data_IF_753907568285
#
_entry.id   IF_753907568285
#
_cell.length_a   1.000
_cell.length_b   1.000
_cell.length_c   1.000
_cell.angle_alpha   90.00
_cell.angle_beta   90.00
_cell.angle_gamma   90.00
#
_symmetry.space_group_name_H-M   'P 1'
#
loop_
_entity.id
_entity.type
_entity.pdbx_description
1 polymer ?
#
# COMPACT_ATOMS: atom_id res chain seq x y z
N UNK A 1 -34.14 0.78 -17.49
CA UNK A 1 -34.19 1.59 -16.42
C UNK A 1 -34.26 0.34 -15.37
N UNK A 2 -32.53 0.50 -14.95
CA UNK A 2 -32.29 -0.26 -13.22
C UNK A 2 -32.59 0.61 -12.12
N UNK A 3 -33.81 -0.38 -11.93
CA UNK A 3 -34.21 0.64 -10.54
C UNK A 3 -32.82 0.59 -9.11
N UNK A 4 -32.50 1.82 -9.02
CA UNK A 4 -31.34 1.63 -7.82
C UNK A 4 -31.65 2.00 -6.47
N UNK A 5 -32.83 2.20 -6.18
CA UNK A 5 -33.65 2.21 -5.13
C UNK A 5 -33.31 0.71 -4.06
N UNK A 6 -33.41 -0.28 -4.53
CA UNK A 6 -33.09 -1.53 -3.80
C UNK A 6 -31.97 -2.08 -3.12
N UNK A 7 -30.79 -0.98 -3.53
CA UNK A 7 -29.31 -1.66 -3.26
C UNK A 7 -28.77 -0.75 -2.11
N UNK A 8 -29.86 0.34 -1.22
CA UNK A 8 -29.40 0.50 -0.26
C UNK A 8 -29.34 -0.16 1.07
N UNK A 9 -28.41 -1.75 0.55
CA UNK A 9 -28.26 -1.82 2.07
C UNK A 9 -26.36 -0.93 2.27
N UNK A 10 -26.64 -0.48 3.27
CA UNK A 10 -25.50 -0.37 3.94
C UNK A 10 -24.25 -0.49 3.49
N UNK A 11 -23.23 -0.02 2.40
CA UNK A 11 -22.26 -0.32 2.01
C UNK A 11 -21.06 0.34 3.06
N UNK A 12 -20.48 -0.61 3.68
CA UNK A 12 -19.87 0.08 5.22
C UNK A 12 -18.81 0.58 4.17
N UNK A 13 -19.06 2.10 4.71
CA UNK A 13 -17.58 2.68 4.05
C UNK A 13 -17.48 3.73 4.82
N UNK A 14 -16.77 4.25 5.10
CA UNK A 14 -16.01 5.65 6.05
C UNK A 14 -17.47 6.02 7.08
N UNK A 15 -17.39 6.23 8.48
CA UNK A 15 -18.34 7.03 9.00
C UNK A 15 -18.95 7.74 8.38
N UNK A 16 -20.60 7.66 8.25
CA UNK A 16 -21.17 8.47 7.51
C UNK A 16 -20.99 10.09 8.02
N UNK A 17 -20.56 10.41 9.38
CA UNK A 17 -20.43 12.17 9.89
C UNK A 17 -19.16 12.41 9.40
N UNK A 18 -18.46 11.45 8.99
CA UNK A 18 -17.03 11.80 8.20
C UNK A 18 -16.76 12.05 6.93
N UNK A 19 -17.64 11.31 6.21
CA UNK A 19 -17.69 11.27 5.15
C UNK A 19 -18.23 12.91 4.56
N UNK A 20 -19.68 13.37 5.56
CA UNK A 20 -20.35 14.49 5.53
C UNK A 20 -19.32 15.79 5.53
N UNK A 21 -18.41 15.72 6.86
CA UNK A 21 -17.33 16.55 6.66
C UNK A 21 -15.92 16.84 5.31
N UNK A 22 -16.01 15.53 5.19
CA UNK A 22 -15.02 16.22 3.90
C UNK A 22 -15.66 16.13 2.34
N UNK A 23 -16.71 15.47 2.75
CA UNK A 23 -17.84 16.37 1.48
C UNK A 23 -17.52 17.74 1.10
N UNK A 24 -18.06 18.16 2.49
CA UNK A 24 -18.46 19.26 2.57
C UNK A 24 -16.70 20.49 2.50
N UNK A 25 -15.92 20.23 2.69
CA UNK A 25 -14.63 20.50 2.85
C UNK A 25 -14.47 20.67 0.97
N UNK A 26 -14.35 19.21 0.42
CA UNK A 26 -14.35 19.61 -1.33
C UNK A 26 -14.91 20.62 -1.72
N UNK A 27 -16.57 20.74 -1.06
CA UNK A 27 -17.30 21.20 -1.89
C UNK A 27 -16.73 22.95 -1.51
N UNK A 28 -16.23 23.20 -0.77
CA UNK A 28 -15.84 24.58 -0.37
C UNK A 28 -14.43 25.04 -0.86
N UNK A 29 -13.64 23.75 -1.41
CA UNK A 29 -13.12 24.06 -2.11
C UNK A 29 -12.78 24.54 -3.77
N UNK A 30 -13.90 23.68 -3.75
CA UNK A 30 -14.85 23.71 -5.18
C UNK A 30 -15.30 25.62 -5.77
N UNK A 31 -16.16 25.73 -4.58
CA UNK A 31 -16.57 26.82 -4.66
C UNK A 31 -15.83 28.76 -4.54
N UNK A 32 -14.59 28.26 -3.61
CA UNK A 32 -13.43 29.03 -3.04
C UNK A 32 -12.39 28.83 -4.90
N UNK A 33 -12.18 27.69 -5.89
CA UNK A 33 -10.95 27.74 -6.40
C UNK A 33 -10.09 27.49 -5.51
N UNK A 34 -10.19 26.83 -4.63
CA UNK A 34 -8.80 26.92 -3.52
C UNK A 34 -8.23 24.97 -3.19
N UNK A 35 -7.55 24.66 -2.74
CA UNK A 35 -7.35 23.29 -2.35
C UNK A 35 -6.63 23.68 -0.80
N UNK A 36 -6.36 22.14 -0.86
CA UNK A 36 -5.70 22.02 0.42
C UNK A 36 -3.95 22.89 0.85
N UNK A 37 -3.87 23.53 2.21
CA UNK A 37 -2.84 24.25 2.36
C UNK A 37 -1.97 24.01 3.17
N UNK A 38 -0.40 23.19 2.70
CA UNK A 38 0.31 23.03 3.76
C UNK A 38 1.30 24.05 4.39
N UNK A 39 0.72 25.19 4.23
CA UNK A 39 1.34 26.91 4.84
C UNK A 39 2.66 27.03 4.10
N UNK A 40 3.27 26.83 2.87
CA UNK A 40 4.36 27.38 2.53
C UNK A 40 5.18 26.14 2.04
N UNK A 41 6.15 26.75 1.40
CA UNK A 41 6.87 25.84 0.76
C UNK A 41 8.09 24.87 1.38
N UNK A 42 8.59 23.58 0.39
CA UNK A 42 9.79 22.69 1.17
C UNK A 42 10.60 22.43 -0.11
N UNK A 43 12.01 22.29 0.25
CA UNK A 43 12.92 22.03 -0.53
C UNK A 43 13.43 20.53 -0.17
N UNK A 44 13.03 19.68 -1.05
CA UNK A 44 14.15 18.32 -0.86
C UNK A 44 15.13 17.93 -1.55
N UNK A 45 15.82 17.70 -0.61
CA UNK A 45 17.84 17.67 -1.58
C UNK A 45 17.20 16.44 -2.20
N UNK A 46 17.80 16.25 -4.30
CA UNK A 46 17.83 14.93 -4.88
C UNK A 46 18.74 13.96 -4.17
N UNK A 47 19.45 14.11 -3.23
CA UNK A 47 20.35 13.13 -2.66
C UNK A 47 19.12 12.33 -1.75
N UNK A 48 17.96 12.60 -1.67
CA UNK A 48 16.64 11.90 -1.14
C UNK A 48 16.89 10.47 -1.91
N UNK A 49 17.12 10.71 -3.23
CA UNK A 49 16.47 9.97 -4.30
C UNK A 49 17.86 9.07 -4.72
N UNK A 50 18.55 9.49 -4.47
CA UNK A 50 20.40 9.00 -4.96
C UNK A 50 21.58 8.41 -4.33
N UNK A 51 21.46 8.97 -3.20
CA UNK A 51 22.05 8.76 -2.03
C UNK A 51 21.89 7.19 -1.31
N UNK A 52 23.47 6.10 -1.88
CA UNK A 52 23.04 4.89 -1.12
C UNK A 52 23.60 4.28 -0.30
N UNK A 53 23.35 5.73 1.21
CA UNK A 53 23.89 5.29 2.69
C UNK A 53 22.41 5.37 2.99
N UNK A 54 22.20 6.50 2.57
CA UNK A 54 20.67 6.73 2.73
C UNK A 54 19.57 5.87 2.66
N UNK A 55 19.65 5.27 1.55
CA UNK A 55 18.83 3.51 0.86
C UNK A 55 18.84 2.82 1.57
N UNK A 56 20.35 2.41 2.31
CA UNK A 56 20.59 1.06 3.32
C UNK A 56 20.48 1.27 4.49
N UNK A 57 20.20 2.75 5.14
CA UNK A 57 19.25 3.15 6.09
C UNK A 57 18.24 2.73 6.19
N UNK A 58 17.32 3.29 5.03
CA UNK A 58 15.98 3.23 4.89
C UNK A 58 15.59 1.42 4.77
N UNK A 59 16.36 1.25 4.51
CA UNK A 59 16.04 -0.60 3.91
C UNK A 59 16.12 -0.99 5.32
N UNK A 60 16.87 -0.78 6.77
CA UNK A 60 17.33 -1.40 7.76
C UNK A 60 16.37 -0.59 8.67
N UNK A 61 15.95 0.20 8.41
CA UNK A 61 15.22 1.23 9.76
C UNK A 61 13.65 1.44 9.49
N UNK A 62 13.13 1.17 8.38
CA UNK A 62 11.56 1.54 7.54
C UNK A 62 11.41 -0.52 6.98
N UNK A 63 12.26 -1.15 6.54
CA UNK A 63 11.26 -2.43 5.80
C UNK A 63 11.83 -3.30 6.71
N UNK A 64 13.36 -3.52 7.50
CA UNK A 64 13.76 -4.60 8.21
C UNK A 64 13.11 -4.28 9.16
N UNK A 65 12.97 -3.33 10.03
CA UNK A 65 12.80 -2.58 11.64
C UNK A 65 11.29 -2.63 12.08
N UNK A 66 10.28 -2.37 11.24
CA UNK A 66 9.15 -2.40 11.30
C UNK A 66 8.23 -3.25 10.72
N UNK A 67 7.01 -3.59 11.53
CA UNK A 67 5.83 -4.66 10.55
C UNK A 67 5.42 -3.86 8.71
N UNK A 68 5.36 -4.91 8.09
CA UNK A 68 5.36 -4.69 7.06
C UNK A 68 3.98 -5.12 6.26
N UNK A 69 3.28 -4.41 5.65
CA UNK A 69 1.51 -5.17 4.65
C UNK A 69 2.09 -5.62 3.68
N UNK A 70 2.13 -7.42 3.80
CA UNK A 70 2.04 -8.05 2.44
C UNK A 70 0.71 -8.11 1.64
N UNK A 71 -0.24 -8.01 2.07
CA UNK A 71 -1.50 -8.45 1.67
C UNK A 71 -2.64 -7.76 2.36
N UNK A 72 -4.42 -8.12 1.64
CA UNK A 72 -5.10 -8.23 2.10
C UNK A 72 -5.72 -9.36 2.53
N UNK A 73 -6.63 -9.83 3.75
CA UNK A 73 -7.26 -11.33 4.27
C UNK A 73 -7.47 -11.95 2.79
N UNK A 74 -8.49 -11.73 1.90
CA UNK A 74 -8.86 -12.14 0.36
C UNK A 74 -7.63 -13.14 0.34
N UNK A 75 -6.08 -12.60 0.34
CA UNK A 75 -5.27 -13.30 -0.28
C UNK A 75 -5.20 -14.72 0.24
N UNK A 76 -5.76 -14.67 1.55
CA UNK A 76 -5.65 -16.18 2.36
C UNK A 76 -7.10 -16.17 2.61
N UNK A 77 -8.05 -16.70 1.65
CA UNK A 77 -9.26 -16.88 1.84
C UNK A 77 -9.89 -18.22 2.87
N UNK A 78 -9.08 -19.40 2.96
CA UNK A 78 -9.37 -20.55 3.36
C UNK A 78 -8.27 -20.92 3.92
N UNK A 79 -8.35 -21.88 4.82
CA UNK A 79 -7.75 -22.86 5.66
C UNK A 79 -6.92 -23.99 4.58
N UNK A 80 -5.04 -23.72 4.56
CA UNK A 80 -4.49 -24.29 3.29
C UNK A 80 -4.25 -23.10 2.47
N UNK A 81 -4.64 -21.87 2.65
CA UNK A 81 -4.40 -20.72 1.71
C UNK A 81 -2.98 -20.28 2.01
N UNK A 82 -2.13 -19.84 1.19
CA UNK A 82 -0.68 -19.54 1.26
C UNK A 82 -0.25 -18.33 -0.20
N UNK A 83 0.79 -17.54 1.05
CA UNK A 83 1.43 -16.69 -0.38
C UNK A 83 2.90 -16.45 0.10
N UNK A 84 3.59 -16.47 -0.94
CA UNK A 84 5.39 -16.66 -0.40
C UNK A 84 5.33 -14.50 -0.90
N UNK A 85 6.10 -14.38 -0.02
CA UNK A 85 6.95 -12.91 -0.46
C UNK A 85 8.51 -12.87 -0.26
N UNK A 86 9.16 -12.06 -1.58
CA UNK A 86 10.59 -12.11 -1.44
C UNK A 86 11.08 -11.11 -1.18
N UNK A 87 10.54 -9.45 -1.32
CA UNK A 87 10.33 -8.28 -1.53
C UNK A 87 11.13 -7.62 -0.49
N UNK A 88 11.02 -7.96 0.70
CA UNK A 88 11.62 -7.74 2.05
C UNK A 88 13.35 -8.63 2.57
N UNK A 89 14.00 -8.96 1.38
CA UNK A 89 15.23 -9.49 1.42
C UNK A 89 15.27 -10.89 2.50
N UNK A 90 13.91 -11.73 2.77
CA UNK A 90 14.22 -12.30 3.21
C UNK A 90 12.67 -13.32 2.65
N UNK A 91 13.19 -14.58 2.43
CA UNK A 91 11.97 -15.44 1.62
C UNK A 91 10.70 -15.50 3.24
N UNK A 92 9.98 -14.79 2.78
CA UNK A 92 8.22 -15.54 3.68
C UNK A 92 7.36 -16.28 3.00
N UNK A 93 7.34 -17.11 3.76
CA UNK A 93 5.93 -18.37 3.30
C UNK A 93 4.65 -17.16 4.85
N UNK A 94 3.74 -16.92 4.07
CA UNK A 94 2.51 -16.78 5.07
C UNK A 94 1.37 -17.81 4.53
N UNK A 95 0.29 -18.05 5.69
CA UNK A 95 -0.37 -19.14 5.38
C UNK A 95 -1.59 -19.24 6.02
N UNK A 96 -2.93 -19.48 5.87
CA UNK A 96 -4.27 -19.76 7.00
C UNK A 96 -3.99 -21.10 7.06
N UNK A 97 -3.79 -20.84 8.44
CA UNK A 97 -3.64 -22.23 8.96
C UNK A 97 -5.29 -23.21 9.52
N UNK A 98 -5.24 -23.97 9.56
CA UNK A 98 -6.35 -24.90 10.23
C UNK A 98 -6.93 -24.42 10.79
N UNK A 99 -7.04 -23.83 12.06
CA UNK A 99 -7.64 -22.89 13.01
C UNK A 99 -8.44 -21.64 12.21
N UNK A 100 -8.12 -21.09 11.17
CA UNK A 100 -7.92 -19.98 10.51
C UNK A 100 -7.31 -18.60 10.93
N UNK A 101 -6.35 -19.18 11.81
CA UNK A 101 -5.49 -17.67 12.08
C UNK A 101 -4.05 -17.78 11.14
N UNK A 102 -4.05 -16.21 10.67
CA UNK A 102 -2.64 -15.68 10.07
C UNK A 102 -1.61 -16.11 10.61
N UNK A 103 -0.62 -16.87 9.92
CA UNK A 103 0.74 -17.15 10.06
C UNK A 103 1.57 -17.10 9.40
N UNK A 104 3.03 -16.52 9.41
CA UNK A 104 4.07 -16.58 8.45
C UNK A 104 5.48 -16.83 9.24
N UNK A 105 6.20 -17.15 8.35
CA UNK A 105 7.27 -18.17 8.36
C UNK A 105 8.60 -17.53 7.88
N UNK A 106 9.70 -17.83 8.01
CA UNK A 106 10.75 -17.88 7.03
C UNK A 106 10.82 -18.87 6.00
N UNK A 107 10.51 -19.14 4.96
CA UNK A 107 10.23 -19.71 3.58
C UNK A 107 11.50 -20.52 3.43
N UNK A 108 11.92 -21.39 4.40
CA UNK A 108 13.19 -21.89 4.66
C UNK A 108 13.22 -23.13 5.72
N UNK A 109 13.89 -24.05 4.87
CA UNK A 109 13.84 -25.94 5.44
C UNK A 109 14.93 -25.62 6.80
N UNK A 110 14.46 -26.12 7.42
CA UNK A 110 15.07 -26.65 8.79
C UNK A 110 16.52 -27.28 8.41
N UNK A 111 16.50 -28.56 7.51
CA UNK A 111 17.26 -29.37 6.92
C UNK A 111 18.56 -28.31 6.63
N UNK A 112 18.22 -27.96 5.30
CA UNK A 112 19.65 -27.27 4.76
C UNK A 112 18.88 -25.73 4.10
N UNK A 113 18.35 -24.96 4.46
CA UNK A 113 18.17 -24.07 4.21
C UNK A 113 17.25 -23.53 3.08
N UNK A 114 16.57 -24.66 2.31
CA UNK A 114 16.36 -24.83 0.50
C UNK A 114 14.75 -23.95 1.12
N UNK A 115 14.41 -23.32 -0.17
CA UNK A 115 12.77 -23.01 0.08
C UNK A 115 12.49 -24.01 0.00
N UNK A 116 11.23 -23.90 0.54
CA UNK A 116 10.32 -24.51 0.97
C UNK A 116 8.98 -24.81 -0.27
N UNK A 117 8.61 -23.34 -0.33
CA UNK A 117 7.57 -23.29 -1.25
C UNK A 117 7.95 -21.95 -2.34
N UNK A 118 7.70 -22.50 -3.54
CA UNK A 118 7.96 -21.63 -4.65
C UNK A 118 6.90 -20.58 -5.29
N UNK A 119 5.81 -21.37 -5.29
CA UNK A 119 5.10 -20.84 -5.84
C UNK A 119 4.10 -19.67 -5.37
N UNK A 120 3.80 -18.52 -5.82
CA UNK A 120 3.52 -17.17 -4.97
C UNK A 120 2.21 -17.39 -4.68
N UNK A 121 1.21 -17.92 -4.75
CA UNK A 121 0.27 -18.43 -3.72
C UNK A 121 -0.40 -19.76 -4.31
N UNK A 122 -1.00 -20.04 -3.43
CA UNK A 122 -2.16 -21.24 -3.48
C UNK A 122 -2.75 -21.82 -2.59
N UNK A 123 -3.31 -22.73 -2.67
CA UNK A 123 -4.00 -23.78 -1.37
C UNK A 123 -2.92 -25.32 -1.21
N UNK A 124 -2.74 -25.58 0.30
CA UNK A 124 -1.59 -26.84 0.50
C UNK A 124 -2.07 -27.01 1.95
N UNK A 125 -2.08 -28.55 1.98
CA UNK A 125 -2.06 -29.08 3.17
C UNK A 125 -0.78 -28.60 3.97
N UNK A 126 0.17 -28.91 3.11
CA UNK A 126 1.22 -29.39 3.59
C UNK A 126 2.48 -28.68 2.96
N UNK A 127 3.68 -28.57 2.99
CA UNK A 127 5.09 -28.04 2.37
C UNK A 127 6.11 -28.87 2.45
N UNK A 128 6.48 -29.53 1.00
CA UNK A 128 7.17 -30.25 1.14
C UNK A 128 8.49 -29.69 0.19
N UNK A 129 9.50 -29.80 1.59
CA UNK A 129 11.06 -29.35 0.72
C UNK A 129 11.26 -30.26 -0.50
N UNK A 130 11.81 -29.30 -1.02
CA UNK A 130 12.04 -30.15 -2.56
C UNK A 130 13.24 -31.01 -2.41
N UNK A 131 14.47 -30.75 -1.52
CA UNK A 131 15.37 -31.42 -1.43
C UNK A 131 15.91 -32.91 -0.95
N UNK A 132 15.18 -32.90 0.56
CA UNK A 132 14.89 -34.27 1.03
C UNK A 132 13.40 -34.57 1.72
N UNK A 133 12.69 -33.88 0.94
CA UNK A 133 11.13 -34.21 1.43
C UNK A 133 10.74 -33.55 3.37
N UNK A 134 11.39 -33.02 3.73
CA UNK A 134 10.77 -32.70 5.18
C UNK A 134 9.68 -31.82 4.40
N UNK A 135 9.19 -32.27 5.74
CA UNK A 135 7.34 -31.85 5.52
C UNK A 135 6.81 -31.04 6.66
N UNK A 136 6.40 -29.77 6.18
CA UNK A 136 5.69 -29.12 7.33
C UNK A 136 4.48 -28.82 7.36
N UNK A 137 3.15 -28.64 8.08
CA UNK A 137 2.32 -28.14 8.35
C UNK A 137 1.72 -26.67 7.85
N UNK A 138 0.27 -26.16 7.96
CA UNK A 138 0.24 -24.94 7.54
C UNK A 138 0.97 -24.02 9.41
N UNK A 139 0.25 -24.83 9.82
CA UNK A 139 0.96 -24.33 11.39
C UNK A 139 2.73 -23.89 11.01
N UNK A 140 3.38 -24.42 10.42
CA UNK A 140 4.84 -24.25 10.39
C UNK A 140 5.32 -25.60 11.06
N UNK A 141 4.60 -26.52 11.77
CA UNK A 141 5.00 -27.50 12.31
C UNK A 141 6.17 -28.64 11.54
N UNK A 142 7.08 -29.05 12.08
CA UNK A 142 7.79 -30.61 11.22
C UNK A 142 7.11 -31.64 11.26
N UNK A 143 6.22 -32.26 10.45
CA UNK A 143 5.55 -33.44 10.30
C UNK A 143 5.84 -34.42 9.96
N UNK A 144 7.21 -34.42 9.16
CA UNK A 144 7.46 -35.02 8.18
C UNK A 144 9.28 -35.27 8.21
N UNK A 145 9.68 -36.31 8.41
CA UNK A 145 11.18 -36.25 8.01
C UNK A 145 11.76 -37.81 7.31
N UNK A 146 11.81 -38.10 5.86
CA UNK A 146 12.49 -39.12 5.73
C UNK A 146 13.41 -39.49 6.37
N UNK A 147 13.83 -40.87 6.93
CA UNK A 147 15.10 -41.66 6.80
C UNK A 147 14.92 -40.83 8.43
N UNK A 148 14.48 -40.97 9.00
CA UNK A 148 14.60 -40.28 10.63
C UNK A 148 15.63 -40.71 11.26
N UNK A 149 15.31 -42.72 10.74
CA UNK A 149 16.86 -43.10 11.78
C UNK A 149 18.01 -42.78 11.72
N UNK A 150 18.55 -41.95 10.41
CA UNK A 150 19.82 -41.74 10.23
C UNK A 150 20.37 -40.08 11.19
N UNK A 151 19.00 -39.77 11.74
CA UNK A 151 18.88 -37.76 12.78
C UNK A 151 19.02 -38.65 13.74
N UNK A 152 18.93 -39.67 14.05
CA UNK A 152 18.81 -40.27 15.55
C UNK A 152 17.21 -39.72 16.54
N UNK A 153 17.25 -39.83 17.57
CA UNK A 153 15.84 -38.80 18.43
C UNK A 153 15.64 -37.57 17.85
N UNK A 154 14.94 -37.22 16.68
CA UNK A 154 14.76 -35.90 16.31
C UNK A 154 13.72 -35.49 16.98
N UNK A 155 13.52 -34.57 17.78
CA UNK A 155 12.87 -33.51 18.34
C UNK A 155 11.89 -32.43 17.37
N UNK A 156 11.35 -33.38 16.74
CA UNK A 156 10.21 -32.36 15.81
C UNK A 156 9.71 -31.15 16.32
N UNK A 157 9.15 -30.77 16.95
CA UNK A 157 8.96 -29.82 17.96
C UNK A 157 10.05 -28.67 17.74
N UNK A 158 11.46 -28.80 17.53
CA UNK A 158 12.47 -27.71 17.72
C UNK A 158 12.54 -27.11 16.32
N UNK A 159 12.45 -28.19 15.70
CA UNK A 159 12.29 -28.14 14.04
C UNK A 159 11.38 -27.55 12.92
N UNK A 160 10.53 -27.14 13.16
CA UNK A 160 9.41 -26.68 12.64
C UNK A 160 10.01 -25.33 11.96
N UNK A 161 9.18 -24.39 11.07
CA UNK A 161 9.68 -23.46 10.37
C UNK A 161 10.16 -22.37 11.39
N UNK A 162 10.63 -21.30 10.85
CA UNK A 162 10.94 -20.32 12.07
C UNK A 162 10.23 -18.99 11.54
N UNK A 163 9.54 -19.45 12.97
CA UNK A 163 8.09 -18.09 12.42
C UNK A 163 8.39 -16.77 12.69
N UNK A 164 7.83 -15.96 11.99
CA UNK A 164 8.12 -14.45 11.85
C UNK A 164 6.84 -13.87 12.57
N UNK A 165 6.86 -12.76 13.31
CA UNK A 165 5.55 -12.03 13.98
C UNK A 165 4.77 -11.55 12.62
N UNK A 166 3.48 -11.86 13.20
CA UNK A 166 1.90 -11.60 11.93
C UNK A 166 1.21 -11.21 12.85
N UNK A 167 0.29 -10.40 12.25
CA UNK A 167 -0.67 -9.94 12.42
C UNK A 167 -1.85 -9.50 11.30
N UNK A 168 -2.74 -10.19 11.13
CA UNK A 168 -4.21 -9.97 10.59
C UNK A 168 -4.89 -8.50 11.46
N UNK A 169 -4.87 -6.97 10.59
CA UNK A 169 -5.57 -6.19 11.47
C UNK A 169 -6.83 -5.60 10.25
N UNK A 170 -7.93 -5.12 10.54
CA UNK A 170 -8.93 -4.44 9.61
C UNK A 170 -8.75 -5.39 8.53
N UNK A 171 -8.55 -6.42 8.31
CA UNK A 171 -8.39 -7.08 6.76
C UNK A 171 -7.14 -6.83 6.10
N UNK A 172 -6.19 -6.08 6.69
CA UNK A 172 -4.70 -6.02 5.71
C UNK A 172 -3.88 -6.96 7.11
N UNK A 173 -2.82 -7.99 6.22
CA UNK A 173 -2.09 -8.97 6.68
C UNK A 173 -0.08 -7.86 7.05
N UNK A 174 -0.27 -7.99 7.86
CA UNK A 174 1.41 -7.59 8.57
C UNK A 174 2.05 -8.78 8.87
N UNK A 175 3.55 -8.49 8.66
CA UNK A 175 4.74 -9.58 9.30
C UNK A 175 5.69 -8.46 9.06
N UNK A 176 5.96 -9.20 10.24
CA UNK A 176 7.40 -8.75 11.05
C UNK A 176 8.82 -9.02 10.01
N UNK A 177 9.87 -8.79 9.08
CA UNK A 177 10.62 -9.37 8.59
C UNK A 177 12.27 -9.72 9.41
N UNK A 178 11.94 -9.10 10.49
CA UNK A 178 12.82 -9.99 11.74
C UNK A 178 12.01 -10.95 12.47
N UNK A 179 12.75 -12.27 12.17
CA UNK A 179 12.54 -13.13 13.47
C UNK A 179 12.42 -13.03 14.95
N UNK A 180 13.00 -11.87 15.31
CA UNK A 180 13.16 -11.73 16.60
C UNK A 180 12.09 -10.98 17.59
N UNK A 181 11.98 -10.03 16.12
CA UNK A 181 10.49 -9.00 16.56
C UNK A 181 9.48 -9.36 17.17
N UNK A 182 8.58 -8.26 17.91
CA UNK A 182 7.29 -8.26 18.02
C UNK A 182 6.48 -7.46 16.81
N UNK A 183 5.27 -7.68 17.00
CA UNK A 183 4.38 -6.72 15.82
C UNK A 183 3.65 -5.72 17.19
N UNK A 184 3.80 -4.34 17.06
CA UNK A 184 2.73 -3.71 17.53
C UNK A 184 2.19 -2.42 16.89
N UNK A 185 1.28 -2.92 16.24
CA UNK A 185 0.86 -2.20 15.48
C UNK A 185 -0.33 -0.69 15.49
N UNK A 186 -0.26 -0.57 17.13
CA UNK A 186 -0.81 0.63 17.73
C UNK A 186 0.15 1.45 17.95
N UNK A 187 1.60 1.08 18.38
CA UNK A 187 2.44 1.86 17.76
C UNK A 187 2.38 2.40 16.65
N UNK A 188 2.68 1.56 15.52
CA UNK A 188 3.16 2.34 14.53
C UNK A 188 1.91 3.14 14.07
N UNK A 189 0.43 2.60 14.22
CA UNK A 189 -0.30 3.03 13.44
C UNK A 189 -1.29 3.87 14.03
N UNK A 190 -1.20 3.89 15.04
CA UNK A 190 -2.08 4.85 15.80
C UNK A 190 -3.65 4.59 16.07
N UNK A 191 -4.14 5.30 17.19
CA UNK A 191 -5.76 4.99 16.85
C UNK A 191 -6.91 5.46 15.81
N UNK A 192 -6.29 6.49 14.83
CA UNK A 192 -6.66 6.45 13.84
C UNK A 192 -7.02 5.25 12.90
N UNK A 193 -6.13 4.70 12.59
CA UNK A 193 -6.13 3.52 11.70
C UNK A 193 -7.34 2.45 12.40
N UNK A 194 -7.30 2.12 14.00
CA UNK A 194 -8.41 1.16 14.33
C UNK A 194 -9.81 1.93 13.95
N UNK A 195 -9.90 3.04 14.01
CA UNK A 195 -11.42 3.74 13.86
C UNK A 195 -11.70 4.02 12.83
N UNK A 196 -10.89 4.22 12.00
CA UNK A 196 -10.94 4.38 9.86
C UNK A 196 -11.60 3.00 9.22
N UNK A 197 -10.38 2.19 9.80
CA UNK A 197 -10.04 1.17 8.81
C UNK A 197 -11.45 0.19 8.99
N UNK A 198 -11.53 -0.03 10.00
CA UNK A 198 -12.63 -1.33 10.22
C UNK A 198 -14.50 -0.68 9.18
N UNK A 199 -14.25 0.16 8.84
CA UNK A 199 -15.41 0.63 8.04
C UNK A 199 -14.96 0.50 6.66
N UNK A 200 -14.30 -0.03 6.04
CA UNK A 200 -13.80 -0.40 4.61
C UNK A 200 -14.23 -1.69 4.70
N UNK A 201 -14.27 -2.47 5.36
CA UNK A 201 -14.56 -4.68 5.25
C UNK A 201 -13.22 -4.74 4.42
N UNK A 202 -12.36 -4.22 4.75
CA UNK A 202 -11.19 -5.18 3.47
C UNK A 202 -10.80 -6.27 3.96
N UNK A 203 -11.26 -7.15 4.81
CA UNK A 203 -11.02 -8.38 5.12
C UNK A 203 -11.87 -9.10 4.20
N UNK A 204 -13.30 -9.02 3.38
CA UNK A 204 -13.76 -9.23 2.88
C UNK A 204 -13.55 -9.34 1.39
N UNK A 205 -12.68 -8.68 1.14
CA UNK A 205 -12.48 -8.12 -0.77
C UNK A 205 -11.39 -9.51 -1.30
N UNK A 206 -12.09 -9.60 -2.17
CA UNK A 206 -11.47 -10.67 -3.23
C UNK A 206 -10.38 -10.66 -3.80
N UNK A 207 -9.46 -10.56 -4.39
CA UNK A 207 -8.08 -10.58 -5.58
C UNK A 207 -8.51 -10.42 -6.54
N UNK A 208 -8.42 -10.34 -7.16
CA UNK A 208 -8.97 -10.08 -9.02
C UNK A 208 -7.49 -10.03 -9.75
N UNK A 209 -6.43 -8.46 -9.78
CA UNK A 209 -5.96 -8.71 -10.41
C UNK A 209 -4.43 -8.35 -9.57
N UNK A 210 -3.13 -8.48 -10.51
CA UNK A 210 -1.88 -8.26 -9.85
C UNK A 210 -1.01 -8.37 -11.09
N UNK A 211 0.03 -6.63 -10.69
CA UNK A 211 0.39 -6.53 -12.09
C UNK A 211 2.33 -5.95 -10.70
N UNK A 212 2.99 -6.59 -11.59
CA UNK A 212 4.43 -6.08 -10.57
C UNK A 212 5.14 -5.31 -12.06
N UNK A 213 5.89 -4.29 -11.43
CA UNK A 213 6.42 -2.90 -12.02
C UNK A 213 7.44 -2.86 -11.65
N UNK A 214 9.02 -3.19 -12.65
CA UNK A 214 9.98 -3.06 -12.17
C UNK A 214 10.42 -2.04 -12.82
N UNK A 215 11.02 -0.74 -12.03
CA UNK A 215 11.06 0.82 -12.35
C UNK A 215 12.49 1.47 -12.05
N UNK A 216 12.79 1.92 -13.19
CA UNK A 216 13.81 3.25 -13.37
C UNK A 216 14.08 3.96 -12.13
N UNK A 217 13.18 3.73 -11.30
CA UNK A 217 13.27 5.24 -10.29
C UNK A 217 13.41 4.80 -8.33
N UNK A 218 13.49 5.93 -7.91
CA UNK A 218 13.82 5.58 -6.30
C UNK A 218 11.89 5.26 -5.86
N UNK A 219 12.15 4.21 -5.02
CA UNK A 219 10.37 4.29 -4.32
C UNK A 219 9.77 5.14 -4.24
N UNK A 220 10.36 6.51 -3.37
CA UNK A 220 10.01 7.58 -2.73
C UNK A 220 9.30 8.59 -4.37
N UNK A 221 9.99 8.61 -5.17
CA UNK A 221 9.39 8.99 -6.36
C UNK A 221 7.93 8.21 -6.47
N UNK A 222 7.99 7.34 -6.71
CA UNK A 222 6.88 6.56 -7.07
C UNK A 222 5.49 6.74 -5.72
N UNK A 223 5.98 6.76 -4.71
CA UNK A 223 5.14 6.99 -3.37
C UNK A 223 4.57 8.59 -3.87
N UNK A 224 5.57 9.48 -3.85
CA UNK A 224 5.22 11.09 -4.75
C UNK A 224 4.46 11.36 -5.51
N UNK A 225 3.75 10.14 -6.29
CA UNK A 225 2.92 10.69 -7.85
C UNK A 225 1.70 10.08 -6.89
N UNK A 226 1.50 9.47 -5.95
CA UNK A 226 0.35 9.47 -5.03
C UNK A 226 -0.11 10.61 -4.44
N UNK A 227 0.64 11.71 -4.02
CA UNK A 227 0.87 12.30 -2.65
C UNK A 227 0.21 13.80 -3.11
N UNK A 228 -0.20 14.16 -4.82
CA UNK A 228 -0.85 14.97 -5.33
C UNK A 228 -2.12 14.89 -5.97
N UNK A 229 -2.75 15.72 -6.70
CA UNK A 229 -3.51 15.67 -7.83
C UNK A 229 -2.94 17.17 -8.88
N UNK A 230 -1.92 17.54 -8.34
CA UNK A 230 -1.65 18.78 -9.18
C UNK A 230 -1.34 18.69 -10.77
N UNK A 231 -0.71 17.13 -10.92
CA UNK A 231 -0.50 16.95 -12.78
C UNK A 231 -1.58 16.69 -13.22
N UNK A 232 -2.63 16.36 -12.48
CA UNK A 232 -3.81 15.44 -13.22
C UNK A 232 -4.30 15.95 -14.84
N UNK A 233 -4.32 17.45 -14.74
CA UNK A 233 -4.90 18.17 -15.85
C UNK A 233 -3.97 18.21 -16.77
N UNK A 234 -2.69 17.41 -16.60
CA UNK A 234 -1.50 17.79 -17.59
C UNK A 234 -1.23 16.85 -17.86
N UNK A 235 -1.10 15.86 -17.16
CA UNK A 235 -0.11 14.09 -17.22
C UNK A 235 -1.92 13.17 -17.56
N UNK A 236 -2.53 13.66 -16.94
CA UNK A 236 -3.36 12.33 -17.14
C UNK A 236 -4.88 13.19 -17.55
N UNK A 237 -4.30 13.98 -18.79
CA UNK A 237 -5.51 14.63 -19.15
C UNK A 237 -6.40 13.78 -20.09
N UNK A 238 -5.80 12.65 -20.57
CA UNK A 238 -6.74 11.81 -21.69
C UNK A 238 -6.93 10.54 -20.70
N UNK A 239 -6.69 10.34 -19.32
CA UNK A 239 -7.12 9.55 -18.65
C UNK A 239 -8.11 9.60 -17.66
N UNK A 240 -6.98 9.74 -16.52
CA UNK A 240 -7.90 10.40 -15.02
C UNK A 240 -8.53 11.40 -14.92
N UNK A 241 -7.93 12.62 -15.87
CA UNK A 241 -8.86 14.38 -15.71
C UNK A 241 -10.17 14.16 -15.76
N UNK A 242 -10.50 13.49 -17.07
CA UNK A 242 -12.02 13.55 -17.11
C UNK A 242 -12.91 13.03 -16.17
N UNK A 243 -12.61 12.18 -15.35
CA UNK A 243 -13.13 11.76 -13.88
C UNK A 243 -12.76 12.67 -12.43
N UNK A 244 -11.88 13.26 -12.63
CA UNK A 244 -11.58 14.15 -11.11
C UNK A 244 -11.50 15.82 -11.45
N UNK A 245 -11.38 15.99 -10.75
CA UNK A 245 -10.88 17.75 -10.37
C UNK A 245 -9.76 18.27 -10.08
N UNK A 246 -8.84 18.19 -11.08
CA UNK A 246 -7.34 18.08 -10.58
C UNK A 246 -7.05 19.64 -9.51
N UNK A 247 -6.12 19.12 -9.08
CA UNK A 247 -5.95 20.22 -7.79
C UNK A 247 -6.69 20.55 -6.72
N UNK A 248 -7.58 19.00 -6.47
CA UNK A 248 -8.72 19.99 -5.42
C UNK A 248 -8.69 18.38 -4.54
N UNK A 249 -8.24 18.67 -3.56
CA UNK A 249 -8.34 17.42 -2.46
C UNK A 249 -8.48 17.82 -1.03
N UNK A 250 -9.09 17.06 -0.22
CA UNK A 250 -9.21 17.27 1.43
C UNK A 250 -7.65 16.26 1.59
N UNK A 251 -6.98 16.77 3.08
CA UNK A 251 -5.63 15.55 3.74
C UNK A 251 -6.10 16.13 4.79
N UNK A 252 -5.78 14.92 5.71
CA UNK A 252 -5.53 14.23 6.88
C UNK A 252 -4.46 13.68 7.32
N UNK A 253 -3.73 13.63 8.22
CA UNK A 253 -2.66 13.09 8.75
C UNK A 253 -2.75 12.84 10.21
N UNK A 254 -2.39 11.24 10.87
CA UNK A 254 -1.87 11.62 12.16
C UNK A 254 -0.68 9.97 12.41
N UNK A 255 0.23 10.64 12.68
CA UNK A 255 1.47 10.22 13.11
C UNK A 255 2.12 9.50 11.54
N UNK A 256 1.93 8.22 11.15
CA UNK A 256 2.74 7.34 10.46
C UNK A 256 1.21 6.94 9.28
N UNK A 257 0.18 7.42 9.37
CA UNK A 257 -0.33 7.66 8.30
C UNK A 257 -1.27 9.45 7.85
N UNK A 258 -1.42 8.95 6.42
CA UNK A 258 -2.62 10.22 6.03
C UNK A 258 -3.40 9.50 5.19
N UNK A 259 -4.45 10.43 4.57
CA UNK A 259 -5.60 10.14 4.04
C UNK A 259 -5.63 11.59 3.30
N UNK A 260 -5.67 11.60 1.87
CA UNK A 260 -5.94 12.22 1.08
C UNK A 260 -7.32 11.93 0.19
N UNK A 261 -8.14 12.71 -0.04
CA UNK A 261 -9.89 12.66 -0.76
C UNK A 261 -9.13 13.32 -2.04
N UNK A 262 -9.18 12.57 -3.45
CA UNK A 262 -9.23 13.21 -4.66
C UNK A 262 -10.55 14.15 -4.79
N UNK A 263 -10.84 15.00 -5.33
CA UNK A 263 -12.17 14.94 -5.73
C UNK A 263 -12.76 14.85 -7.31
N UNK A 264 -14.01 13.78 -6.94
CA UNK A 264 -14.29 13.32 -8.15
C UNK A 264 -15.49 14.38 -8.98
N UNK A 265 -15.65 14.55 -10.27
CA UNK A 265 -16.74 15.44 -11.02
C UNK A 265 -18.05 15.10 -10.29
N UNK A 266 -18.29 14.07 -10.15
CA UNK A 266 -19.60 13.19 -9.64
C UNK A 266 -19.82 14.16 -8.69
N UNK A 267 -19.38 14.81 -7.96
CA UNK A 267 -19.61 15.70 -6.50
C UNK A 267 -20.62 16.60 -6.98
N UNK A 268 -20.51 17.25 -8.23
CA UNK A 268 -21.13 17.89 -8.95
C UNK A 268 -22.89 18.13 -8.45
N UNK A 269 -23.03 16.26 -8.81
CA UNK A 269 -24.43 15.97 -8.49
C UNK A 269 -24.76 15.38 -6.79
N UNK A 270 -23.70 15.07 -6.72
CA UNK A 270 -23.66 14.63 -4.89
C UNK A 270 -23.90 15.80 -4.60
N UNK A 271 -23.30 16.54 -4.48
CA UNK A 271 -23.75 17.72 -3.22
C UNK A 271 -25.18 18.32 -3.69
N UNK A 272 -26.42 18.12 -4.73
CA UNK A 272 -27.31 18.73 -5.21
C UNK A 272 -28.23 17.72 -4.19
N UNK A 273 -27.79 16.16 -3.39
CA UNK A 273 -28.88 15.60 -2.47
C UNK A 273 -28.50 16.01 -1.35
N UNK A 274 -29.64 15.44 -0.57
CA UNK A 274 -29.42 15.53 0.79
C UNK A 274 -28.49 14.98 1.26
N UNK A 275 -27.92 15.39 2.53
CA UNK A 275 -26.32 15.15 3.00
C UNK A 275 -26.85 13.50 3.57
N UNK A 276 -27.99 13.19 3.61
CA UNK A 276 -28.16 11.48 4.11
C UNK A 276 -27.86 10.33 3.13
N UNK A 277 -27.76 11.23 1.97
CA UNK A 277 -27.42 10.47 1.10
C UNK A 277 -26.18 10.57 -0.29
N UNK A 278 -25.33 11.41 1.07
CA UNK A 278 -23.91 11.57 0.46
C UNK A 278 -23.27 9.96 0.79
N UNK A 279 -22.32 9.79 -0.31
CA UNK A 279 -20.80 8.97 -0.27
C UNK A 279 -19.90 9.73 -0.58
N UNK A 280 -18.64 9.03 0.19
CA UNK A 280 -17.53 9.82 -0.24
C UNK A 280 -17.25 8.78 -1.79
N UNK A 281 -17.23 7.54 -1.75
CA UNK A 281 -16.91 7.00 -3.10
C UNK A 281 -17.64 7.42 -3.98
N UNK A 282 -18.70 8.15 -4.16
CA UNK A 282 -18.96 8.87 -5.16
C UNK A 282 -18.45 10.08 -5.56
N UNK A 283 -18.46 11.32 -4.14
CA UNK A 283 -18.12 12.40 -4.48
C UNK A 283 -16.41 12.18 -4.57
N UNK A 284 -15.57 11.47 -4.24
CA UNK A 284 -14.05 11.32 -3.99
C UNK A 284 -13.26 10.22 -4.10
N UNK A 285 -12.54 9.81 -4.33
CA UNK A 285 -11.42 8.82 -4.10
C UNK A 285 -10.61 9.18 -3.16
N UNK A 286 -10.48 7.87 -2.09
CA UNK A 286 -9.91 8.09 -0.79
C UNK A 286 -8.61 7.32 -1.54
N UNK A 287 -7.29 8.25 -0.82
CA UNK A 287 -6.18 7.81 -1.04
C UNK A 287 -5.05 7.69 0.64
N UNK A 288 -5.29 6.39 0.85
CA UNK A 288 -4.39 6.16 2.01
C UNK A 288 -2.89 5.83 2.08
N UNK A 289 -1.90 6.50 2.20
CA UNK A 289 -0.90 6.29 2.87
C UNK A 289 -0.61 5.39 4.27
N UNK A 290 -0.09 4.65 4.53
CA UNK A 290 0.59 3.56 5.28
C UNK A 290 2.19 3.47 5.33
N UNK A 291 2.93 3.93 6.46
CA UNK A 291 4.35 3.98 6.38
C UNK A 291 4.53 2.44 6.25
N UNK A 292 5.66 1.86 6.05
CA UNK A 292 6.77 3.29 4.85
C UNK A 292 6.16 2.99 3.58
N UNK A 293 5.36 2.34 2.77
CA UNK A 293 5.52 2.20 1.40
C UNK A 293 4.05 1.74 0.81
N UNK A 294 3.23 1.85 1.28
CA UNK A 294 1.61 1.27 1.34
C UNK A 294 1.03 2.62 0.59
N UNK A 295 0.41 2.28 -0.69
CA UNK A 295 -0.80 3.12 -0.41
C UNK A 295 -2.34 2.01 -1.00
N UNK A 296 -3.30 2.29 -0.60
CA UNK A 296 -4.43 1.75 0.12
C UNK A 296 -5.59 3.43 -0.89
N UNK A 297 -6.18 1.84 -2.19
CA UNK A 297 -7.46 3.62 -2.80
C UNK A 297 -8.91 2.37 -2.85
N UNK A 298 -9.30 2.60 -1.73
CA UNK A 298 -10.43 1.96 -1.60
C UNK A 298 -11.80 2.74 -2.09
N UNK A 299 -13.09 1.91 -3.29
CA UNK A 299 -14.04 2.38 -3.72
C UNK A 299 -15.21 1.74 -4.14
N UNK A 300 -15.90 2.22 -4.41
CA UNK A 300 -17.62 1.57 -4.44
C UNK A 300 -17.22 0.41 -5.27
N UNK A 301 -16.25 -0.06 -6.01
CA UNK A 301 -16.05 -1.93 -6.48
C UNK A 301 -15.55 -2.22 -5.49
N UNK A 302 -14.15 -2.10 -4.96
CA UNK A 302 -13.12 -2.49 -4.44
C UNK A 302 -11.91 -1.46 -3.69
N UNK A 303 -10.76 -2.19 -4.08
CA UNK A 303 -9.59 -1.51 -3.26
C UNK A 303 -8.56 -1.69 -4.27
N UNK A 304 -7.53 -0.64 -4.57
CA UNK A 304 -6.56 -0.78 -4.60
C UNK A 304 -5.24 -0.90 -3.48
N UNK A 305 -4.09 -2.02 -3.75
CA UNK A 305 -3.08 -2.22 -2.73
C UNK A 305 -1.65 -1.86 -3.49
N UNK A 306 -1.35 -0.53 -3.42
CA UNK A 306 0.16 -0.50 -4.39
C UNK A 306 0.80 -0.55 -3.26
N UNK A 307 2.54 -1.17 -3.15
CA UNK A 307 3.55 -1.70 -2.58
C UNK A 307 4.81 -0.91 -3.07
N UNK A 308 5.63 -0.10 -3.09
CA UNK A 308 7.06 0.23 -3.38
C UNK A 308 7.87 0.00 -2.42
N UNK A 309 8.75 -1.48 -3.29
CA UNK A 309 9.85 -2.15 -2.75
C UNK A 309 11.03 -1.28 -3.34
N UNK A 310 11.74 -0.98 -1.98
CA UNK A 310 13.36 -0.43 -2.82
C UNK A 310 14.24 -1.65 -3.66
N UNK A 311 14.97 -1.38 -4.39
CA UNK A 311 16.15 -2.29 -4.91
C UNK A 311 17.56 -1.83 -3.65
N UNK A 312 18.30 -3.24 -3.38
CA UNK A 312 18.80 -3.10 -2.27
C UNK A 312 20.12 -2.33 -2.64
N UNK A 313 20.50 -2.76 -3.97
CA UNK A 313 21.83 -2.27 -4.89
C UNK A 313 21.85 -1.04 -5.50
N UNK A 314 20.45 -0.44 -5.91
CA UNK A 314 20.28 0.42 -6.66
C UNK A 314 19.20 1.61 -5.74
N UNK A 315 19.48 2.76 -5.21
CA UNK A 315 18.66 3.56 -4.74
C UNK A 315 17.85 4.04 -6.29
N UNK A 316 18.09 3.70 -7.26
CA UNK A 316 17.45 4.67 -8.76
C UNK A 316 16.29 3.18 -8.95
N UNK A 317 16.16 2.43 -8.24
CA UNK A 317 15.54 1.32 -8.99
C UNK A 317 14.37 0.85 -7.76
N UNK A 318 13.34 0.13 -8.17
CA UNK A 318 12.37 -0.40 -7.02
C UNK A 318 11.47 -1.25 -8.16
N UNK A 319 10.59 -2.10 -7.23
CA UNK A 319 9.37 -2.90 -7.53
C UNK A 319 8.36 -2.70 -6.86
N UNK A 320 7.13 -1.97 -7.76
CA UNK A 320 5.99 -1.97 -7.34
C UNK A 320 4.70 -3.31 -7.37
N UNK A 321 4.73 -3.57 -6.45
CA UNK A 321 3.19 -4.85 -6.77
C UNK A 321 2.14 -3.80 -6.63
N UNK A 322 1.09 -3.84 -7.65
CA UNK A 322 -0.27 -3.34 -7.92
C UNK A 322 -1.38 -4.29 -7.57
N UNK A 323 -2.08 -4.36 -6.50
CA UNK A 323 -3.15 -5.70 -6.41
C UNK A 323 -4.61 -4.84 -6.35
N UNK A 324 -5.23 -5.29 -7.18
CA UNK A 324 -6.87 -4.80 -7.62
C UNK A 324 -7.84 -6.09 -6.64
N UNK A 325 -8.43 -5.64 -5.39
CA UNK A 325 -9.09 -6.47 -4.90
C UNK A 325 -11.01 -6.02 -5.13
N UNK A 326 -11.96 -7.10 -5.40
CA UNK A 326 -13.03 -6.54 -5.47
C UNK A 326 -13.83 -7.06 -4.43
N UNK A 327 -14.82 -5.79 -3.87
CA UNK A 327 -16.29 -6.47 -3.41
C UNK A 327 -16.91 -7.48 -3.71
N UNK A 328 -17.26 -8.56 -2.93
CA UNK A 328 -18.13 -9.69 -3.17
C UNK A 328 -19.00 -9.27 -3.86
N UNK A 329 -19.92 -8.28 -3.52
CA UNK A 329 -21.17 -7.90 -4.05
C UNK A 329 -21.12 -7.80 -5.24
N UNK A 330 -20.35 -7.22 -5.99
CA UNK A 330 -19.79 -6.59 -7.85
C UNK A 330 -19.57 -8.06 -7.80
N UNK A 331 -18.55 -8.85 -7.15
CA UNK A 331 -18.43 -10.59 -8.00
C UNK A 331 -19.62 -11.17 -7.86
N UNK A 332 -20.74 -11.18 -7.10
CA UNK A 332 -21.94 -12.14 -7.37
C UNK A 332 -22.22 -11.49 -8.49
N UNK A 333 -22.57 -10.32 -9.27
CA UNK A 333 -23.08 -9.96 -10.11
C UNK A 333 -22.63 -10.67 -11.62
N UNK A 334 -21.74 -11.54 -11.85
CA UNK A 334 -21.32 -12.45 -12.39
C UNK A 334 -19.89 -12.45 -13.19
N UNK A 335 -19.47 -13.33 -14.19
CA UNK A 335 -18.08 -12.91 -14.61
C UNK A 335 -17.83 -12.26 -15.91
N UNK A 336 -18.93 -11.67 -16.73
CA UNK A 336 -18.90 -10.40 -17.08
C UNK A 336 -18.87 -9.17 -16.46
N UNK A 337 -19.12 -8.60 -14.96
CA UNK A 337 -18.91 -8.01 -14.68
C UNK A 337 -16.83 -8.02 -13.64
N UNK A 338 -17.14 -9.22 -13.48
CA UNK A 338 -15.97 -9.07 -12.69
C UNK A 338 -14.77 -8.92 -13.92
N UNK A 339 -14.72 -9.42 -15.32
CA UNK A 339 -13.67 -9.56 -16.40
C UNK A 339 -14.00 -7.57 -16.70
N UNK A 340 -14.81 -6.97 -16.55
CA UNK A 340 -15.26 -6.02 -16.85
C UNK A 340 -14.57 -5.03 -15.48
N UNK A 341 -14.36 -5.57 -14.64
CA UNK A 341 -13.82 -4.85 -13.40
C UNK A 341 -12.21 -5.30 -13.43
N UNK A 342 -11.87 -6.30 -13.63
CA UNK A 342 -10.47 -6.80 -14.31
C UNK A 342 -9.95 -5.72 -15.32
N UNK A 343 -10.42 -5.44 -16.41
CA UNK A 343 -10.18 -4.59 -17.36
C UNK A 343 -9.76 -2.99 -16.87
N UNK A 344 -10.86 -2.70 -16.25
CA UNK A 344 -10.77 -1.26 -15.43
C UNK A 344 -9.81 -1.27 -15.14
N UNK A 345 -9.12 -2.27 -14.12
CA UNK A 345 -8.14 -1.85 -13.15
C UNK A 345 -6.78 -2.58 -13.42
N UNK A 346 -6.71 -3.07 -14.65
CA UNK A 346 -5.69 -3.26 -15.47
C UNK A 346 -5.36 -1.68 -16.14
N UNK A 347 -6.23 -1.24 -16.96
CA UNK A 347 -6.00 -0.31 -17.45
C UNK A 347 -5.38 0.88 -16.26
N UNK A 348 -6.06 1.24 -15.18
CA UNK A 348 -5.87 1.56 -14.08
C UNK A 348 -4.18 1.85 -13.58
N UNK A 349 -3.88 -0.07 -13.83
CA UNK A 349 -2.29 -0.20 -13.31
C UNK A 349 -1.83 0.57 -13.99
N UNK A 350 -1.90 0.54 -15.40
CA UNK A 350 -1.22 1.02 -16.65
C UNK A 350 -0.93 2.56 -16.74
N UNK A 351 -1.74 3.03 -16.29
CA UNK A 351 -1.55 4.55 -15.88
C UNK A 351 -0.71 4.45 -15.02
N UNK A 352 -0.65 4.02 -13.50
CA UNK A 352 0.63 4.05 -13.01
C UNK A 352 1.90 4.13 -13.74
N UNK A 353 2.14 2.71 -14.38
CA UNK A 353 3.13 2.50 -14.85
C UNK A 353 3.50 3.33 -16.14
N UNK A 354 2.87 3.92 -17.27
CA UNK A 354 2.99 4.27 -18.13
C UNK A 354 3.01 5.92 -18.30
N UNK A 355 2.53 6.71 -17.32
CA UNK A 355 2.45 8.38 -17.09
C UNK A 355 2.52 8.52 -16.01
N UNK A 356 2.66 7.83 -14.44
CA UNK A 356 3.05 7.93 -13.73
C UNK A 356 5.12 8.23 -13.36
N UNK A 357 5.20 6.60 -12.95
CA UNK A 357 6.24 6.01 -13.20
C UNK A 357 7.20 6.76 -14.44
N UNK A 358 6.83 6.58 -15.70
CA UNK A 358 7.16 7.74 -16.30
C UNK A 358 7.95 8.84 -16.31
N UNK A 359 7.02 9.92 -15.72
CA UNK A 359 7.73 10.94 -14.99
C UNK A 359 8.61 10.99 -13.82
N UNK A 360 8.25 9.84 -12.66
CA UNK A 360 9.14 9.06 -11.66
C UNK A 360 10.36 8.86 -12.48
N UNK A 361 10.57 7.94 -13.28
CA UNK A 361 11.98 7.65 -13.72
C UNK A 361 12.79 8.94 -14.71
N UNK A 362 12.22 9.99 -15.15
CA UNK A 362 12.68 11.00 -15.82
C UNK A 362 13.04 11.53 -14.82
N UNK A 363 12.15 12.27 -13.68
CA UNK A 363 12.97 12.91 -12.40
C UNK A 363 14.12 12.12 -11.44
N UNK A 364 14.00 10.97 -11.83
CA UNK A 364 15.55 10.16 -11.22
C UNK A 364 16.41 10.38 -12.09
N UNK A 365 16.72 10.53 -13.33
CA UNK A 365 17.07 10.60 -14.68
C UNK A 365 18.27 12.15 -14.15
N UNK A 366 17.10 13.26 -13.89
CA UNK A 366 17.39 14.15 -13.35
C UNK A 366 18.08 14.53 -12.13
N UNK A 367 17.56 13.47 -11.17
CA UNK A 367 18.47 13.37 -9.38
C UNK A 367 20.28 12.76 -9.96
N UNK A 368 20.10 11.86 -10.84
CA UNK A 368 21.47 11.38 -10.85
C UNK A 368 22.33 12.04 -11.20
N UNK A 369 21.96 13.24 -12.46
CA UNK A 369 22.98 13.78 -12.93
C UNK A 369 23.79 14.82 -11.89
N UNK A 370 23.28 14.90 -10.63
CA UNK A 370 24.02 16.09 -9.54
C UNK A 370 23.44 17.46 -9.63
N UNK A 371 23.10 17.86 -11.18
CA UNK A 371 22.85 18.99 -11.68
C UNK A 371 22.21 20.14 -10.90
N UNK A 372 20.52 19.33 -10.47
CA UNK A 372 19.70 19.46 -9.90
C UNK A 372 20.43 19.08 -8.26
N UNK A 373 20.22 19.85 -7.00
CA UNK A 373 20.56 19.52 -5.82
C UNK A 373 19.28 19.50 -4.93
N UNK A 374 18.25 20.02 -5.26
CA UNK A 374 17.05 20.39 -4.52
C UNK A 374 15.29 20.06 -5.58
N UNK A 375 14.34 19.31 -4.80
CA UNK A 375 13.09 19.58 -6.10
C UNK A 375 12.30 20.42 -5.21
N UNK A 376 11.11 21.31 -5.41
CA UNK A 376 9.96 22.30 -4.45
C UNK A 376 8.85 21.66 -4.16
N UNK A 377 8.45 21.48 -2.78
CA UNK A 377 7.23 21.09 -2.98
C UNK A 377 6.29 22.08 -2.94
N UNK A 378 5.24 22.02 -3.06
CA UNK A 378 4.17 23.58 -3.25
C UNK A 378 3.22 23.65 -1.76
N UNK A 379 2.61 24.23 -1.52
CA UNK A 379 1.17 24.46 -0.37
C UNK A 379 0.47 23.48 -0.98
N UNK A 380 -0.06 23.03 -2.24
CA UNK A 380 -0.94 22.09 -2.58
C UNK A 380 -0.59 20.94 -2.09
N UNK A 381 0.57 20.63 -1.97
CA UNK A 381 1.09 19.15 -1.79
C UNK A 381 1.44 18.71 -0.23
N UNK A 382 0.69 18.92 0.63
CA UNK A 382 0.85 18.66 2.34
C UNK A 382 0.97 16.68 2.30
N UNK A 383 0.37 16.05 1.26
CA UNK A 383 1.19 14.85 1.64
C UNK A 383 2.56 14.42 1.55
N UNK A 384 3.03 15.03 0.55
CA UNK A 384 4.83 15.33 0.14
C UNK A 384 5.53 15.71 1.29
N UNK A 385 5.13 16.92 1.84
CA UNK A 385 5.87 17.05 3.23
C UNK A 385 5.18 16.33 4.38
N UNK A 386 4.44 15.76 4.54
CA UNK A 386 4.47 14.22 5.58
C UNK A 386 5.27 13.36 5.18
N UNK A 387 4.72 12.59 3.95
CA UNK A 387 6.08 11.72 3.67
C UNK A 387 7.38 11.59 4.41
N UNK A 388 7.74 12.56 3.02
CA UNK A 388 9.93 13.09 3.29
C UNK A 388 9.83 13.62 5.00
N UNK A 389 8.73 14.74 5.35
CA UNK A 389 9.21 14.74 6.81
C UNK A 389 9.20 13.24 7.90
N UNK A 390 8.49 12.67 7.56
CA UNK A 390 7.95 11.41 8.39
C UNK A 390 9.65 10.24 8.29
N UNK A 391 10.12 10.55 7.17
CA UNK A 391 10.90 9.24 7.03
C UNK A 391 12.09 9.72 7.36
N UNK A 392 11.87 11.20 7.47
CA UNK A 392 13.40 11.96 8.12
C UNK A 392 13.47 12.24 9.69
N UNK A 393 12.48 12.21 10.22
CA UNK A 393 12.32 11.69 11.37
C UNK A 393 12.39 10.56 12.04
N UNK A 394 12.19 9.56 11.57
CA UNK A 394 12.50 8.29 11.51
C UNK A 394 13.98 7.68 11.11
N UNK A 395 14.37 8.60 10.48
CA UNK A 395 16.28 8.67 10.43
C UNK A 395 17.29 9.54 11.54
N UNK A 396 15.95 10.16 12.09
CA UNK A 396 17.08 10.81 12.88
C UNK A 396 17.15 12.17 12.28
N UNK A 397 16.98 12.52 10.96
CA UNK A 397 17.44 13.69 9.87
C UNK A 397 16.66 15.30 10.80
N UNK A 398 17.21 16.07 10.39
CA UNK A 398 16.57 17.04 10.17
C UNK A 398 15.56 17.54 9.51
N UNK A 399 14.04 17.46 9.64
CA UNK A 399 12.78 17.83 8.89
C UNK A 399 13.37 18.91 7.81
N UNK A 400 12.17 19.06 6.83
CA UNK A 400 12.77 19.89 6.03
C UNK A 400 11.70 21.15 6.91
N UNK A 401 12.45 22.24 6.69
CA UNK A 401 11.64 23.72 7.13
C UNK A 401 10.62 24.26 6.37
N UNK A 402 9.68 24.79 6.96
CA UNK A 402 8.65 25.24 5.85
C UNK A 402 9.14 26.80 5.69
N UNK A 403 8.94 27.12 4.20
CA UNK A 403 9.87 28.19 3.82
C UNK A 403 8.53 29.13 3.19
N UNK A 404 8.62 30.29 3.37
CA UNK A 404 8.13 31.41 2.78
C UNK A 404 8.33 31.31 1.44
N UNK A 405 7.30 32.46 0.54
CA UNK A 405 7.35 32.76 -1.05
C UNK A 405 8.59 33.41 -1.18
N UNK A 406 9.32 33.91 -0.04
CA UNK A 406 10.53 35.06 -0.16
C UNK A 406 12.04 34.30 -0.16
N UNK A 407 11.80 33.24 0.67
CA UNK A 407 13.22 32.38 1.06
C UNK A 407 12.87 31.15 -0.78
N UNK A 408 11.78 30.82 -1.12
CA UNK A 408 11.91 30.27 -2.56
C UNK A 408 12.75 30.87 -3.72
N UNK A 409 12.52 31.76 -3.63
CA UNK A 409 13.21 33.13 -5.01
C UNK A 409 14.45 33.49 -4.64
N UNK A 410 14.88 33.09 -3.26
CA UNK A 410 16.12 33.78 -3.13
C UNK A 410 17.67 32.84 -3.35
N UNK A 411 16.82 31.50 -3.17
CA UNK A 411 17.62 30.17 -3.35
C UNK A 411 17.86 29.32 -4.65
N UNK A 412 17.52 30.00 -5.63
CA UNK A 412 17.64 29.26 -6.79
C UNK A 412 19.11 29.13 -7.24
#
# INVERSE_FOLDING_TARGET
GLDFSTYLEFTLNMRHDEQVRLIKQLCAHLDAGTTEDAGGFRRLPTATYTDSARSEREWNEFFMATPQCIGLSGDLPEPGSFLTNNDLGIPILATRDHDGSFKAFVNSCRHRGVIVETEERGTARRFTCPFHAWTYDTGGALVGVPKSEHFGDVDKSCLGLRPLAAEERHGLLFVHPDPEAAIDLDQLLGEWFNDEFPTWNFADLVPLTRQVFDTECNWKLAMDTFGETYHFSVLHKDTLFNAFHGNVQCYDEAGHLHRMILCKRDIDAMRLLPEEQWDITVAGLPVYWIFPNVILLPFDAGCFLVRAYPDRNDPGRHVSRVSFYLKPTIAALGDEMTEFAADIAEKFSHVIRDEDYAMASSQQTAANSGAMRHVVFGRNEPALHHYHNTYLALLGLEQLPLLDEAAVTNGM
#
